data_IF_787119737340
#
_entry.id   IF_787119737340
#
_cell.length_a   1.000
_cell.length_b   1.000
_cell.length_c   1.000
_cell.angle_alpha   90.00
_cell.angle_beta   90.00
_cell.angle_gamma   90.00
#
_symmetry.space_group_name_H-M   'P 1'
#
loop_
_entity.id
_entity.type
_entity.pdbx_description
1 polymer ?
#
# COMPACT_ATOMS: atom_id res chain seq x y z
N UNK A 1 -12.86 3.57 18.67
CA UNK A 1 -12.41 4.59 17.10
C UNK A 1 -13.51 5.54 17.23
N UNK A 2 -13.48 7.20 17.17
CA UNK A 2 -14.05 7.91 16.99
C UNK A 2 -14.29 7.76 15.08
N UNK A 3 -15.65 7.48 14.24
CA UNK A 3 -15.86 7.67 13.29
C UNK A 3 -15.29 8.27 12.22
N UNK A 4 -14.19 8.06 11.66
CA UNK A 4 -13.50 8.81 10.67
C UNK A 4 -12.47 9.86 10.84
N UNK A 5 -11.41 9.57 12.05
CA UNK A 5 -10.17 9.96 12.01
C UNK A 5 -8.95 9.14 11.43
N UNK A 6 -8.30 10.12 10.63
CA UNK A 6 -6.55 9.37 10.06
C UNK A 6 -6.11 9.04 11.19
N UNK A 7 -6.26 9.78 12.75
CA UNK A 7 -5.14 9.42 13.76
C UNK A 7 -4.90 7.91 13.82
N UNK A 8 -3.84 7.73 14.14
CA UNK A 8 -3.01 5.74 14.74
C UNK A 8 -2.38 6.25 15.79
N UNK A 9 -2.74 6.34 16.83
CA UNK A 9 -1.14 6.48 17.65
C UNK A 9 0.07 5.32 17.92
N UNK A 10 0.93 5.54 17.64
CA UNK A 10 1.64 4.51 17.98
C UNK A 10 1.97 3.80 16.24
N UNK A 11 1.74 4.13 15.40
CA UNK A 11 1.98 3.59 14.19
C UNK A 11 3.00 3.04 13.72
N UNK A 12 3.99 4.11 13.52
CA UNK A 12 5.66 3.99 13.64
C UNK A 12 5.77 2.54 14.75
N UNK A 13 6.01 2.25 16.06
CA UNK A 13 6.39 1.05 16.58
C UNK A 13 5.56 -0.44 16.28
N UNK A 14 4.57 0.00 15.24
CA UNK A 14 4.40 -1.03 14.70
C UNK A 14 5.02 -1.84 13.37
N UNK A 15 4.65 -3.09 13.54
CA UNK A 15 5.33 -3.86 12.40
C UNK A 15 4.50 -4.01 11.06
N UNK A 16 5.12 -4.40 9.75
CA UNK A 16 4.35 -3.97 8.76
C UNK A 16 2.97 -4.81 9.27
N UNK A 17 2.53 -6.12 8.96
CA UNK A 17 1.59 -6.87 9.38
C UNK A 17 0.59 -5.65 9.70
N UNK A 18 1.02 -5.43 11.63
CA UNK A 18 0.07 -4.37 12.23
C UNK A 18 -0.58 -3.64 11.69
N UNK A 19 0.26 -2.89 10.82
CA UNK A 19 -0.03 -1.40 10.09
C UNK A 19 -0.78 -1.92 9.23
N UNK A 20 -0.84 -2.76 8.01
CA UNK A 20 -1.82 -3.57 7.23
C UNK A 20 -3.14 -4.31 8.13
N UNK A 21 -3.13 -4.67 8.92
CA UNK A 21 -4.35 -4.78 9.75
C UNK A 21 -5.02 -3.98 9.83
N UNK A 22 -4.55 -2.53 10.56
CA UNK A 22 -5.37 -1.60 11.29
C UNK A 22 -6.19 -0.78 9.93
N UNK A 23 -5.12 -0.62 8.83
CA UNK A 23 -5.20 0.43 7.52
C UNK A 23 -6.68 -0.71 7.24
N UNK A 24 -6.60 -2.13 6.85
CA UNK A 24 -7.44 -2.74 6.29
C UNK A 24 -9.11 -2.64 6.88
N UNK A 25 -9.02 -2.75 8.49
CA UNK A 25 -10.22 -2.08 9.30
C UNK A 25 -10.64 -0.94 9.15
N UNK A 26 -9.72 0.21 9.06
CA UNK A 26 -9.84 1.31 9.36
C UNK A 26 -10.70 1.94 8.36
N UNK A 27 -10.01 1.74 7.06
CA UNK A 27 -10.53 2.30 5.58
C UNK A 27 -11.97 0.93 5.13
N UNK A 28 -11.88 -0.29 5.66
CA UNK A 28 -12.68 -1.40 5.30
C UNK A 28 -12.72 -1.77 3.89
N UNK A 29 -11.18 -2.13 3.96
CA UNK A 29 -10.36 -2.43 3.06
C UNK A 29 -11.04 -4.35 2.75
N UNK A 30 -10.57 -4.75 1.08
CA UNK A 30 -10.64 -6.57 1.17
C UNK A 30 -9.31 -7.11 1.56
N UNK A 31 -9.23 -8.13 1.54
CA UNK A 31 -8.06 -9.02 1.27
C UNK A 31 -7.34 -8.90 0.45
N UNK A 32 -8.20 -8.70 -0.68
CA UNK A 32 -7.14 -8.75 -1.91
C UNK A 32 -6.66 -6.83 -2.06
N UNK A 33 -7.38 -5.96 -1.71
CA UNK A 33 -7.01 -4.65 -1.32
C UNK A 33 -5.59 -4.76 -0.56
N UNK A 34 -4.98 -5.32 0.51
CA UNK A 34 -4.60 -5.46 0.91
C UNK A 34 -3.29 -6.19 0.28
N UNK A 35 -3.58 -7.53 -0.14
CA UNK A 35 -2.31 -8.30 -1.25
C UNK A 35 -1.71 -7.58 -2.28
N UNK A 36 -2.65 -6.44 -2.89
CA UNK A 36 -1.97 -5.68 -3.94
C UNK A 36 -0.56 -4.85 -3.49
N UNK A 37 -0.57 -4.58 -2.47
CA UNK A 37 1.01 -4.03 -1.65
C UNK A 37 1.67 -5.09 -1.81
N UNK A 38 1.91 -6.51 -1.55
CA UNK A 38 3.32 -7.00 -1.69
C UNK A 38 3.50 -7.41 -3.05
N UNK A 39 3.07 -6.53 -4.64
CA UNK A 39 3.07 -6.44 -5.79
C UNK A 39 3.75 -4.86 -6.43
N UNK A 40 4.44 -4.66 -7.02
CA UNK A 40 4.43 -3.43 -7.92
C UNK A 40 3.52 -3.46 -8.79
N UNK A 41 3.93 -2.06 -10.13
CA UNK A 41 3.35 -2.14 -11.28
C UNK A 41 3.98 -3.22 -11.98
N UNK A 42 3.04 -3.32 -13.01
CA UNK A 42 3.22 -4.62 -13.90
C UNK A 42 4.03 -3.30 -15.23
N UNK A 43 5.65 -4.23 -15.15
CA UNK A 43 6.24 -3.65 -16.27
C UNK A 43 5.64 -3.28 -17.92
N UNK A 44 4.72 -3.97 -18.47
CA UNK A 44 4.12 -3.67 -19.86
C UNK A 44 2.74 -2.42 -19.54
N UNK A 45 2.51 -1.78 -18.24
CA UNK A 45 1.79 -1.05 -18.19
C UNK A 45 3.24 -0.30 -17.94
N UNK A 46 4.42 0.02 -17.06
CA UNK A 46 4.95 1.10 -17.17
C UNK A 46 5.59 1.54 -18.37
N UNK A 47 5.64 0.70 -19.33
CA UNK A 47 5.92 0.50 -20.78
C UNK A 47 5.17 1.87 -21.56
N UNK A 48 4.01 1.32 -21.27
CA UNK A 48 2.83 2.49 -21.57
C UNK A 48 2.68 4.02 -21.10
N UNK A 49 3.50 4.14 -19.38
CA UNK A 49 3.40 5.32 -18.73
C UNK A 49 4.32 6.53 -19.46
N UNK A 50 5.44 6.35 -19.95
CA UNK A 50 6.52 7.36 -20.40
C UNK A 50 7.49 6.58 -21.61
N UNK A 51 8.34 7.23 -21.82
CA UNK A 51 9.36 6.66 -22.99
C UNK A 51 10.43 6.34 -22.30
N UNK A 52 11.48 5.23 -22.81
CA UNK A 52 12.30 4.32 -22.81
C UNK A 52 12.29 4.06 -21.68
N UNK A 53 10.91 3.34 -21.12
CA UNK A 53 11.10 2.48 -20.13
C UNK A 53 12.23 1.35 -20.05
N UNK A 54 13.19 1.04 -19.21
CA UNK A 54 14.11 -0.39 -18.98
C UNK A 54 13.70 -0.78 -17.88
N UNK A 55 13.09 -0.88 -16.96
CA UNK A 55 12.38 -1.25 -15.58
C UNK A 55 11.74 -0.40 -14.34
N UNK A 56 11.27 -1.30 -13.69
CA UNK A 56 10.33 -0.31 -12.38
C UNK A 56 11.65 -0.69 -11.41
N UNK A 57 11.43 0.97 -10.28
CA UNK A 57 11.88 1.35 -9.38
C UNK A 57 10.93 1.14 -8.57
N UNK A 58 10.74 0.37 -6.72
CA UNK A 58 10.06 0.65 -5.92
C UNK A 58 10.20 1.22 -4.92
N UNK A 59 9.82 2.26 -4.08
CA UNK A 59 9.76 3.22 -3.30
C UNK A 59 9.00 2.37 -2.15
N UNK A 60 9.70 2.53 -0.89
CA UNK A 60 8.99 2.90 0.58
C UNK A 60 7.83 3.36 0.74
N UNK A 61 6.50 2.81 0.61
CA UNK A 61 5.22 2.88 0.98
C UNK A 61 4.60 3.04 2.12
#
# INVERSE_FOLDING_TARGET
MERGTSRIPEFYKMNIEERRRIIKELVKLTDDDIKILDSGLDLSIADKMIENVIGITQLPL
#
